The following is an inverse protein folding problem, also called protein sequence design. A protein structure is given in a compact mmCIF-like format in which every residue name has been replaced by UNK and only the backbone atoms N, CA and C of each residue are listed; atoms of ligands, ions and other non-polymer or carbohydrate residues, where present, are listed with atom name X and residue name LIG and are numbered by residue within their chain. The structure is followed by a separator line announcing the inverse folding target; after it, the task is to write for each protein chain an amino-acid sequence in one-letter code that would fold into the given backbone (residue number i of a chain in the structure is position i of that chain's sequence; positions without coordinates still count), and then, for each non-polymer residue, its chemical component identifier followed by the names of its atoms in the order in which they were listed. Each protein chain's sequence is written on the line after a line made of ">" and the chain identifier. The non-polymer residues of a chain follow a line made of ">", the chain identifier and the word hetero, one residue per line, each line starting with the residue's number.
data_IF_805820449116
#
_entry.id   IF_805820449116
#
_cell.length_a   1.000
_cell.length_b   1.000
_cell.length_c   1.000
_cell.angle_alpha   90.00
_cell.angle_beta   90.00
_cell.angle_gamma   90.00
#
_symmetry.space_group_name_H-M   'P 1'
#
loop_
_entity.id
_entity.type
_entity.pdbx_description
1 polymer ?
#
# COMPACT_ATOMS: atom_id res chain seq x y z
N UNK A 1 19.02 -11.41 -11.17
CA UNK A 1 20.18 -11.51 -10.62
C UNK A 1 20.25 -10.58 -9.41
N UNK A 2 19.87 -10.75 -8.18
CA UNK A 2 20.00 -9.99 -7.29
C UNK A 2 21.43 -9.56 -7.10
N UNK A 3 21.83 -8.72 -7.00
CA UNK A 3 23.04 -7.97 -5.90
C UNK A 3 22.90 -8.19 -4.50
N UNK A 4 23.53 -8.94 -4.36
CA UNK A 4 23.65 -8.95 -2.64
C UNK A 4 24.18 -8.00 -2.11
N UNK A 5 23.94 -6.76 -1.23
CA UNK A 5 24.71 -5.82 -0.60
C UNK A 5 25.47 -6.40 -0.06
N UNK A 6 27.20 -6.69 -0.04
CA UNK A 6 28.06 -6.59 0.34
C UNK A 6 28.56 -5.35 1.80
N UNK A 7 27.29 -5.98 2.59
CA UNK A 7 27.59 -4.61 3.92
C UNK A 7 27.93 -6.17 5.28
N UNK A 8 27.64 -5.29 6.67
CA UNK A 8 28.23 -6.02 7.66
C UNK A 8 27.58 -7.42 7.89
N UNK A 9 27.69 -8.09 8.52
CA UNK A 9 27.20 -9.62 8.32
C UNK A 9 26.34 -9.92 8.32
N UNK A 10 24.78 -9.13 8.39
CA UNK A 10 23.93 -9.10 9.56
C UNK A 10 22.37 -8.74 9.58
N UNK A 11 22.56 -6.98 8.68
CA UNK A 11 21.31 -6.77 8.02
C UNK A 11 20.45 -7.95 7.14
N UNK A 12 19.40 -8.64 7.10
CA UNK A 12 18.25 -9.04 6.28
C UNK A 12 17.20 -8.02 5.53
N UNK A 13 17.78 -7.40 4.36
CA UNK A 13 16.70 -6.86 3.56
C UNK A 13 15.86 -8.12 3.12
N UNK A 14 14.32 -8.15 3.69
CA UNK A 14 13.50 -9.54 3.19
C UNK A 14 12.21 -8.38 2.89
N UNK A 15 11.79 -6.92 3.18
CA UNK A 15 10.80 -6.72 2.59
C UNK A 15 10.89 -4.83 2.09
N UNK A 16 10.01 -4.58 1.03
CA UNK A 16 9.78 -3.47 0.54
C UNK A 16 8.52 -2.66 1.09
N UNK A 17 8.88 -1.51 0.91
CA UNK A 17 7.36 -0.72 1.88
C UNK A 17 7.24 0.29 0.15
N UNK A 18 6.01 -0.13 0.42
CA UNK A 18 5.25 0.80 -1.18
C UNK A 18 3.96 1.97 -0.40
N UNK A 19 4.06 2.87 -0.52
CA UNK A 19 3.23 3.79 0.19
C UNK A 19 2.19 4.24 -0.91
N UNK A 20 0.92 4.14 -0.55
CA UNK A 20 -0.19 3.93 -1.12
C UNK A 20 -0.79 5.66 -1.42
N UNK A 21 -0.87 6.06 -0.19
CA UNK A 21 -1.19 7.76 -0.93
C UNK A 21 -0.31 8.42 0.78
N UNK A 22 -1.27 9.80 0.73
CA UNK A 22 -0.57 10.44 1.86
C UNK A 22 -1.37 10.26 3.27
N UNK A 23 -1.47 11.77 3.59
CA UNK A 23 -2.09 12.08 5.13
C UNK A 23 -3.55 12.22 4.93
N UNK A 24 -4.43 12.38 5.77
CA UNK A 24 -5.77 12.52 5.99
C UNK A 24 -5.84 14.32 6.30
N UNK A 25 -4.90 14.62 7.48
CA UNK A 25 -4.51 15.58 7.85
C UNK A 25 -5.11 16.98 6.91
N UNK A 26 -6.00 18.19 7.64
CA UNK A 26 -6.03 19.30 6.73
C UNK A 26 -4.50 20.12 7.19
N UNK A 27 -4.12 20.90 6.29
CA UNK A 27 -4.72 21.09 4.77
C UNK A 27 -4.18 20.25 3.60
N UNK A 28 -3.37 18.84 3.74
CA UNK A 28 -2.76 18.47 3.41
C UNK A 28 -4.01 17.53 2.34
N UNK A 29 -5.01 17.04 3.09
CA UNK A 29 -6.06 15.92 2.55
C UNK A 29 -5.54 14.75 1.08
N UNK A 30 -4.54 14.65 1.29
CA UNK A 30 -3.92 13.63 -0.04
C UNK A 30 -3.93 11.74 0.42
N UNK A 31 -4.86 11.28 1.55
CA UNK A 31 -4.82 10.34 2.02
C UNK A 31 -6.21 9.55 0.36
N UNK A 32 -6.09 8.57 -0.03
CA UNK A 32 -7.17 8.28 -1.02
C UNK A 32 -8.53 7.56 -0.67
N UNK A 33 -9.73 8.43 -0.73
CA UNK A 33 -10.60 7.59 -0.28
C UNK A 33 -12.14 7.52 -1.50
N UNK A 34 -12.53 6.70 -1.23
CA UNK A 34 -14.20 5.94 -1.82
C UNK A 34 -15.02 7.36 -1.93
N UNK A 35 -14.60 8.09 -0.98
CA UNK A 35 -15.98 8.80 -0.96
C UNK A 35 -15.32 10.56 -0.44
N UNK A 36 -15.79 11.64 -1.07
CA UNK A 36 -15.13 13.44 -0.99
C UNK A 36 -14.68 13.46 0.40
N UNK A 37 -13.92 14.09 1.03
CA UNK A 37 -13.55 14.98 1.71
C UNK A 37 -14.84 15.73 2.10
N UNK A 38 -14.85 16.11 3.47
CA UNK A 38 -16.02 17.39 3.59
C UNK A 38 -15.24 18.33 3.71
N UNK A 39 -15.84 19.52 3.41
CA UNK A 39 -15.15 20.91 4.30
C UNK A 39 -15.81 21.40 5.61
N UNK A 40 -15.31 22.28 5.83
CA UNK A 40 -15.57 23.24 7.35
C UNK A 40 -16.90 23.02 7.69
N UNK A 41 -18.21 22.93 7.03
CA UNK A 41 -19.45 22.81 6.84
C UNK A 41 -19.56 21.75 6.64
N UNK A 42 -19.17 20.52 6.97
CA UNK A 42 -19.12 19.06 6.89
C UNK A 42 -19.95 18.43 5.51
N UNK A 43 -20.00 19.47 4.17
CA UNK A 43 -20.77 18.92 3.17
C UNK A 43 -19.57 18.71 2.19
N UNK A 44 -19.89 17.83 1.36
CA UNK A 44 -18.94 16.82 0.70
C UNK A 44 -18.62 17.66 -0.44
N UNK A 45 -16.53 18.06 -0.64
CA UNK A 45 -16.06 18.27 -1.76
C UNK A 45 -16.15 17.29 -3.25
N UNK A 46 -15.36 18.05 -4.28
CA UNK A 46 -15.34 17.14 -4.98
C UNK A 46 -13.35 16.30 -5.10
N UNK A 47 -13.07 16.29 -4.01
CA UNK A 47 -11.33 16.09 -3.54
C UNK A 47 -11.57 14.88 -2.75
N UNK A 48 -11.01 13.73 -3.63
CA UNK A 48 -10.91 12.25 -2.56
C UNK A 48 -9.54 11.95 -2.74
N UNK A 49 -8.65 12.71 -2.06
CA UNK A 49 -6.46 12.73 -2.57
C UNK A 49 -6.41 11.78 -3.82
N UNK A 50 -5.28 11.36 -3.79
CA UNK A 50 -4.90 10.56 -5.00
C UNK A 50 -4.05 9.65 -4.98
N UNK A 51 -3.91 8.46 -5.41
CA UNK A 51 -3.21 7.41 -4.89
C UNK A 51 -1.63 7.28 -5.87
N UNK A 52 -0.70 7.30 -4.83
CA UNK A 52 0.46 7.33 -5.54
C UNK A 52 0.81 6.39 -6.85
N UNK A 53 0.35 5.47 -6.21
CA UNK A 53 -0.05 4.57 -7.22
C UNK A 53 -0.95 4.12 -7.85
N UNK A 54 -0.99 2.97 -9.55
CA UNK A 54 -2.83 2.49 -9.58
C UNK A 54 -2.26 0.93 -8.80
N UNK A 55 -4.20 1.13 -9.01
CA UNK A 55 -4.43 -0.47 -8.43
C UNK A 55 -4.06 -1.54 -9.07
N UNK A 56 -3.63 -1.30 -10.22
CA UNK A 56 -3.27 -2.30 -11.33
C UNK A 56 -1.79 -2.07 -11.17
N UNK A 57 -0.91 -1.40 -10.93
CA UNK A 57 0.56 -0.84 -11.33
C UNK A 57 1.30 -1.68 -9.62
N UNK A 58 0.20 -1.31 -8.92
CA UNK A 58 0.23 -2.10 -7.29
C UNK A 58 0.19 -3.42 -7.18
N UNK A 59 -0.78 -4.17 -7.89
CA UNK A 59 -0.73 -5.45 -8.06
C UNK A 59 0.02 -6.40 -8.89
N UNK A 60 0.50 -5.57 -9.64
CA UNK A 60 1.67 -5.90 -10.75
C UNK A 60 2.91 -5.98 -9.67
N UNK A 61 3.23 -5.01 -9.03
CA UNK A 61 4.51 -4.86 -8.43
C UNK A 61 4.19 -5.76 -6.90
N UNK A 62 3.16 -5.88 -6.60
CA UNK A 62 3.57 -6.95 -5.10
C UNK A 62 3.21 -8.69 -5.77
N UNK A 63 2.87 -8.72 -7.30
CA UNK A 63 3.01 -10.13 -7.53
C UNK A 63 4.52 -10.13 -8.07
N UNK A 64 5.52 -9.12 -8.65
CA UNK A 64 6.87 -9.34 -8.85
C UNK A 64 7.56 -9.28 -7.65
N UNK A 65 7.07 -8.77 -6.87
CA UNK A 65 8.09 -8.92 -5.08
C UNK A 65 7.84 -10.25 -4.79
N UNK A 66 6.71 -10.57 -4.48
CA UNK A 66 6.07 -11.87 -4.20
C UNK A 66 6.70 -13.11 -4.99
N UNK A 67 7.10 -12.86 -6.10
CA UNK A 67 7.82 -13.67 -7.05
C UNK A 67 9.39 -13.95 -6.09
N UNK A 68 9.81 -12.93 -6.25
CA UNK A 68 11.40 -12.84 -5.85
C UNK A 68 11.01 -12.99 -4.66
N UNK A 69 10.65 -13.16 -3.24
CA UNK A 69 10.93 -13.52 -2.31
C UNK A 69 10.40 -12.21 -1.63
N UNK A 70 10.19 -11.28 -1.60
CA UNK A 70 9.97 -9.91 -0.97
C UNK A 70 8.38 -10.21 -0.36
N UNK A 71 9.06 -10.24 0.87
CA UNK A 71 7.39 -9.02 1.60
C UNK A 71 7.01 -7.90 1.17
N UNK A 72 5.59 -7.35 0.99
CA UNK A 72 5.38 -6.07 1.10
C UNK A 72 4.53 -5.30 2.09
N UNK A 73 5.24 -4.49 2.33
CA UNK A 73 4.67 -3.45 3.49
C UNK A 73 3.97 -2.49 3.01
N UNK A 74 2.62 -2.08 2.79
CA UNK A 74 1.88 -0.82 2.34
C UNK A 74 1.52 0.27 3.69
N UNK A 75 1.57 1.04 3.31
CA UNK A 75 1.32 2.02 4.23
C UNK A 75 -0.17 2.64 3.45
N UNK A 76 -1.31 2.63 3.90
CA UNK A 76 -2.82 2.90 3.44
C UNK A 76 -3.98 3.70 4.09
N UNK A 77 -3.71 4.90 4.04
CA UNK A 77 -4.16 6.02 5.08
C UNK A 77 -5.70 5.56 4.85
N UNK A 78 -5.81 6.10 3.73
CA UNK A 78 -7.57 6.01 2.73
C UNK A 78 -7.55 4.59 2.50
N UNK A 79 -9.33 4.91 2.27
CA UNK A 79 -10.35 3.67 2.44
C UNK A 79 -10.15 2.86 1.29
N UNK A 80 -9.78 4.00 0.03
CA UNK A 80 -9.25 3.83 -1.21
C UNK A 80 -8.06 2.73 -1.24
N UNK A 81 -7.02 3.80 -0.36
CA UNK A 81 -5.48 3.09 -0.70
C UNK A 81 -5.41 1.85 0.10
N UNK A 82 -6.79 1.19 1.25
CA UNK A 82 -6.55 0.12 1.23
C UNK A 82 -7.07 -0.94 0.90
N UNK A 83 -8.25 -0.66 0.25
CA UNK A 83 -8.82 -1.44 -0.69
C UNK A 83 -7.73 -1.88 -1.96
N UNK A 84 -7.11 -1.02 -2.47
CA UNK A 84 -5.07 -1.23 -3.15
C UNK A 84 -4.47 -2.09 -2.70
N UNK A 85 -4.63 -2.08 -1.58
CA UNK A 85 -3.62 -3.11 -0.68
C UNK A 85 -4.24 -4.11 -0.44
N UNK A 86 -5.01 -4.19 -0.34
CA UNK A 86 -6.18 -5.30 -0.22
C UNK A 86 -6.10 -6.35 -1.57
N UNK A 87 -6.14 -5.79 -2.84
CA UNK A 87 -6.60 -6.38 -4.20
C UNK A 87 -5.20 -6.77 -3.95
N UNK A 88 -4.33 -6.71 -3.93
CA UNK A 88 -2.76 -7.22 -4.72
C UNK A 88 -2.09 -8.25 -3.22
N UNK A 89 -2.91 -8.31 -2.24
CA UNK A 89 -2.58 -9.33 -1.61
C UNK A 89 -3.43 -10.76 -1.74
N UNK A 90 -4.63 -10.79 -2.26
CA UNK A 90 -5.62 -10.95 -3.11
C UNK A 90 -4.60 -12.10 -4.14
N UNK A 91 -4.66 -11.07 -5.21
CA UNK A 91 -3.91 -11.18 -6.41
C UNK A 91 -3.06 -12.48 -6.18
N UNK A 92 -1.71 -12.28 -5.22
CA UNK A 92 -0.78 -13.21 -5.06
C UNK A 92 -0.90 -14.28 -3.55
N UNK A 93 -2.26 -14.29 -3.27
CA UNK A 93 -2.52 -14.86 -2.53
C UNK A 93 -2.29 -16.77 -2.80
N UNK A 94 -2.35 -18.07 -1.95
CA UNK A 94 -2.34 -18.84 -2.51
C UNK A 94 -3.68 -20.29 -1.71
N UNK A 95 -4.21 -20.60 -2.12
CA UNK A 95 -5.08 -21.58 -1.35
C UNK A 95 -4.38 -22.76 -0.57
N UNK A 96 -4.57 -22.75 0.51
CA UNK A 96 -3.72 -24.14 1.39
C UNK A 96 -2.15 -23.51 1.77
N UNK A 97 -1.66 -22.94 1.08
CA UNK A 97 -0.26 -23.04 1.73
C UNK A 97 -0.18 -21.01 2.58
N UNK A 98 1.00 -20.78 3.58
CA UNK A 98 1.16 -19.90 3.98
C UNK A 98 1.88 -19.06 2.98
N UNK A 99 1.03 -17.89 2.51
CA UNK A 99 2.13 -17.18 1.60
C UNK A 99 2.62 -16.33 2.10
N UNK A 100 3.45 -15.24 2.02
CA UNK A 100 3.90 -14.29 2.42
C UNK A 100 3.50 -13.71 2.92
N UNK A 101 3.84 -13.13 4.45
CA UNK A 101 2.84 -12.26 5.39
C UNK A 101 3.07 -10.51 4.99
N UNK A 102 2.57 -10.22 4.13
CA UNK A 102 2.37 -8.85 3.69
C UNK A 102 1.55 -7.96 4.90
N UNK A 103 1.50 -7.10 4.93
CA UNK A 103 1.65 -5.74 6.02
C UNK A 103 1.00 -4.42 5.60
N UNK A 104 -0.03 -4.20 6.27
CA UNK A 104 -1.14 -3.07 6.11
C UNK A 104 -0.60 -2.14 7.22
N UNK A 105 -0.55 -0.95 7.05
CA UNK A 105 -0.90 0.28 8.23
C UNK A 105 -1.66 1.50 8.57
N UNK A 106 -2.19 1.74 9.31
CA UNK A 106 -3.07 3.05 9.47
C UNK A 106 -4.99 2.80 9.19
N UNK A 107 -5.02 2.34 8.06
CA UNK A 107 -6.35 1.70 7.81
C UNK A 107 -7.38 2.71 8.39
N UNK A 108 -7.69 3.87 8.10
CA UNK A 108 -8.45 4.86 8.43
C UNK A 108 -9.25 5.14 7.87
N UNK A 109 -10.77 6.05 7.69
CA UNK A 109 -11.81 6.02 6.96
C UNK A 109 -12.30 7.63 7.22
#
# INVERSE_FOLDING_TARGET
>A
MHRRFTGPATPRLTTATVFLDGVMAFPAQAAALLTPYRNAAGRPTGHRGEPYVSDRDHQALVRALDADGWRVHAPAVGDRAVRTALNACERVARPGRRGRRHTLTHLDR
#
